data_IF_982252355351
#
_entry.id   IF_982252355351
#
_cell.length_a   1.000
_cell.length_b   1.000
_cell.length_c   1.000
_cell.angle_alpha   90.00
_cell.angle_beta   90.00
_cell.angle_gamma   90.00
#
_symmetry.space_group_name_H-M   'P 1'
#
loop_
_entity.id
_entity.type
_entity.pdbx_description
1 polymer ?
#
# COMPACT_ATOMS: atom_id res chain seq x y z
N UNK A 1 -39.23 -7.07 31.44
CA UNK A 1 -38.95 -8.41 31.82
C UNK A 1 -37.74 -8.86 30.57
N UNK A 2 -36.72 -9.29 31.01
CA UNK A 2 -35.43 -10.22 30.48
C UNK A 2 -35.34 -10.41 28.88
N UNK A 3 -33.98 -10.29 28.96
CA UNK A 3 -33.42 -10.12 27.14
C UNK A 3 -31.63 -10.26 27.70
N UNK A 4 -31.31 -10.73 28.73
CA UNK A 4 -29.79 -10.86 28.39
C UNK A 4 -28.83 -11.28 27.61
N UNK A 5 -28.29 -10.54 27.48
CA UNK A 5 -26.80 -11.23 26.37
C UNK A 5 -26.58 -11.63 25.01
N UNK A 6 -26.03 -11.27 23.97
CA UNK A 6 -25.21 -12.01 23.45
C UNK A 6 -24.23 -10.79 22.70
N UNK A 7 -22.62 -10.65 23.03
CA UNK A 7 -21.55 -10.51 22.12
C UNK A 7 -21.53 -9.11 21.85
N UNK A 8 -21.13 -8.32 22.96
CA UNK A 8 -19.90 -7.13 22.75
C UNK A 8 -18.97 -7.04 23.63
N UNK A 9 -18.32 -8.24 23.82
CA UNK A 9 -17.22 -8.22 24.90
C UNK A 9 -15.96 -7.94 24.84
N UNK A 10 -16.16 -7.59 23.38
CA UNK A 10 -14.55 -7.08 23.14
C UNK A 10 -14.69 -5.25 23.09
N UNK A 11 -15.26 -5.03 23.60
CA UNK A 11 -15.56 -3.58 23.76
C UNK A 11 -15.11 -2.64 25.51
N UNK A 12 -15.45 -3.44 26.39
CA UNK A 12 -15.02 -3.07 27.13
C UNK A 12 -14.09 -3.44 28.47
N UNK A 13 -12.99 -4.11 27.94
CA UNK A 13 -11.96 -4.45 28.38
C UNK A 13 -10.75 -4.08 27.39
N UNK A 14 -10.02 -3.06 27.58
CA UNK A 14 -8.73 -2.47 26.93
C UNK A 14 -8.00 -1.16 27.38
N UNK A 15 -8.15 -0.74 28.87
CA UNK A 15 -7.83 -0.42 29.19
C UNK A 15 -6.44 -0.56 30.00
N UNK A 16 -5.30 -0.75 29.60
CA UNK A 16 -4.06 -0.47 30.81
C UNK A 16 -3.01 -1.66 31.28
N UNK A 17 -2.91 -2.90 29.69
CA UNK A 17 -1.72 -3.31 29.54
C UNK A 17 -1.69 -3.61 28.41
N UNK A 18 0.09 -3.03 28.69
CA UNK A 18 1.05 -3.51 27.22
C UNK A 18 1.33 -4.50 26.55
N UNK A 19 0.49 -5.84 27.02
CA UNK A 19 0.23 -7.26 26.18
C UNK A 19 -0.59 -7.13 24.90
N UNK A 20 -1.75 -5.99 24.91
CA UNK A 20 -2.23 -5.44 23.52
C UNK A 20 -1.10 -5.18 23.02
N UNK A 21 0.05 -4.10 23.40
CA UNK A 21 0.77 -3.42 21.95
C UNK A 21 1.56 -4.06 21.54
N UNK A 22 1.97 -5.58 22.79
CA UNK A 22 3.07 -6.35 22.35
C UNK A 22 2.56 -7.17 21.24
N UNK A 23 1.04 -7.74 21.64
CA UNK A 23 0.75 -8.74 21.03
C UNK A 23 0.22 -7.95 19.47
N UNK A 24 0.13 -6.77 19.33
CA UNK A 24 -0.14 -6.28 18.11
C UNK A 24 1.10 -6.03 16.95
N UNK A 25 2.27 -5.99 18.40
CA UNK A 25 3.58 -5.65 17.39
C UNK A 25 4.05 -7.31 16.63
N UNK A 26 3.71 -8.21 18.04
CA UNK A 26 4.20 -9.46 16.88
C UNK A 26 3.26 -10.00 16.05
N UNK A 27 2.24 -9.48 15.98
CA UNK A 27 0.94 -9.80 14.32
C UNK A 27 1.77 -8.93 13.50
N UNK A 28 1.88 -7.29 14.05
CA UNK A 28 2.51 -6.61 12.32
C UNK A 28 4.08 -7.50 11.86
N UNK A 29 4.92 -7.96 12.83
CA UNK A 29 5.82 -8.61 12.04
C UNK A 29 5.74 -9.98 12.15
N UNK A 30 5.03 -10.85 12.01
CA UNK A 30 4.58 -11.43 11.50
C UNK A 30 4.08 -11.35 10.03
N UNK A 31 3.38 -10.47 9.95
CA UNK A 31 2.77 -9.83 8.39
C UNK A 31 4.07 -9.31 7.78
N UNK A 32 5.39 -8.21 8.40
CA UNK A 32 6.33 -7.89 7.38
C UNK A 32 7.23 -9.55 7.10
N UNK A 33 7.41 -10.46 7.89
CA UNK A 33 8.37 -11.64 7.72
C UNK A 33 7.82 -11.84 6.31
N UNK A 34 6.59 -12.56 6.31
CA UNK A 34 6.05 -13.02 5.74
C UNK A 34 5.77 -12.45 4.20
N UNK A 35 5.64 -11.23 4.61
CA UNK A 35 5.83 -10.11 2.66
C UNK A 35 7.10 -10.04 2.27
N UNK A 36 7.97 -10.01 3.54
CA UNK A 36 9.56 -9.28 3.06
C UNK A 36 10.42 -10.16 3.59
N UNK A 37 11.66 -9.82 3.07
CA UNK A 37 13.24 -10.77 3.52
C UNK A 37 13.90 -9.33 3.77
N UNK A 38 15.15 -10.01 4.27
CA UNK A 38 16.32 -9.22 4.57
C UNK A 38 17.10 -8.66 3.35
N UNK A 39 17.57 -9.35 2.67
CA UNK A 39 18.09 -9.65 1.40
C UNK A 39 17.80 -9.42 0.20
N UNK A 40 18.19 -8.38 -0.66
CA UNK A 40 17.84 -8.13 -1.72
C UNK A 40 17.81 -9.37 -3.26
N UNK A 41 16.64 -10.02 -3.78
CA UNK A 41 16.78 -11.02 -4.85
C UNK A 41 17.61 -10.35 -5.89
N UNK A 42 17.40 -11.46 -7.26
CA UNK A 42 18.40 -10.39 -8.19
C UNK A 42 17.37 -9.48 -9.06
N UNK A 43 17.66 -8.83 -9.53
CA UNK A 43 16.43 -7.87 -9.93
C UNK A 43 15.70 -8.73 -11.18
N UNK A 44 14.37 -8.77 -11.16
CA UNK A 44 13.38 -9.12 -11.87
C UNK A 44 12.18 -7.71 -12.05
N UNK A 45 12.15 -7.89 -13.52
CA UNK A 45 10.72 -6.47 -13.48
C UNK A 45 9.40 -6.62 -13.36
N UNK A 46 9.20 -5.76 -11.91
CA UNK A 46 7.79 -6.59 -11.38
C UNK A 46 6.63 -5.62 -11.93
N UNK A 47 7.14 -4.51 -12.20
CA UNK A 47 6.18 -3.02 -12.17
C UNK A 47 5.72 -3.35 -14.38
N UNK A 48 4.68 -3.70 -14.88
CA UNK A 48 4.77 -4.15 -16.33
C UNK A 48 4.84 -2.34 -16.90
N UNK A 49 4.94 -2.37 -18.27
CA UNK A 49 5.08 -1.26 -18.43
C UNK A 49 3.71 -0.11 -18.89
N UNK A 50 2.56 -1.24 -19.26
CA UNK A 50 1.33 -0.91 -18.90
C UNK A 50 0.65 0.13 -17.93
N UNK A 51 1.49 -0.35 -16.09
CA UNK A 51 1.31 0.37 -15.32
C UNK A 51 1.85 1.64 -15.57
N UNK A 52 2.67 1.80 -16.08
CA UNK A 52 3.32 2.80 -16.09
C UNK A 52 2.53 3.68 -17.07
N UNK A 53 1.96 3.56 -18.16
CA UNK A 53 1.36 4.18 -19.26
C UNK A 53 0.00 4.48 -18.26
N UNK A 54 -0.65 3.89 -17.40
CA UNK A 54 -2.27 4.10 -17.24
C UNK A 54 -1.78 4.91 -15.96
N UNK A 55 -0.97 5.03 -15.11
CA UNK A 55 -0.91 5.72 -14.26
C UNK A 55 -0.24 7.02 -14.75
N UNK A 56 0.59 7.79 -15.72
CA UNK A 56 0.62 8.59 -15.89
C UNK A 56 -1.04 9.76 -17.08
N UNK A 57 -1.37 8.41 -17.48
CA UNK A 57 -2.76 9.22 -18.07
C UNK A 57 -3.55 9.40 -17.11
N UNK A 58 -3.77 8.77 -15.96
CA UNK A 58 -4.46 8.96 -14.98
C UNK A 58 -3.77 10.37 -14.02
N UNK A 59 -2.72 10.76 -14.35
CA UNK A 59 -2.33 11.94 -13.54
C UNK A 59 -2.23 13.34 -14.53
N UNK A 60 -2.71 12.99 -15.42
CA UNK A 60 -2.89 13.94 -16.59
C UNK A 60 -1.88 14.52 -17.81
N UNK A 61 -0.94 13.50 -17.31
CA UNK A 61 0.04 13.86 -18.43
C UNK A 61 0.53 13.25 -19.96
N UNK A 62 0.69 13.94 -20.86
CA UNK A 62 0.46 13.85 -22.02
C UNK A 62 1.49 12.38 -22.46
N UNK A 63 2.47 11.99 -22.01
CA UNK A 63 3.85 11.09 -21.93
C UNK A 63 4.34 10.47 -21.59
N UNK A 64 4.33 9.83 -20.77
CA UNK A 64 5.81 8.81 -20.23
C UNK A 64 7.03 9.21 -20.61
N UNK A 65 7.61 9.69 -22.29
CA UNK A 65 8.63 10.17 -22.25
C UNK A 65 9.00 11.72 -22.11
N UNK A 66 7.82 12.27 -21.81
CA UNK A 66 7.51 13.51 -21.55
C UNK A 66 8.22 14.08 -19.98
N UNK A 67 7.78 12.40 -19.19
CA UNK A 67 8.16 12.85 -17.79
C UNK A 67 9.65 12.22 -17.48
N UNK A 68 10.89 13.13 -17.70
CA UNK A 68 12.31 13.04 -17.24
C UNK A 68 12.65 12.35 -15.52
N UNK A 69 11.67 11.30 -15.89
CA UNK A 69 11.11 10.42 -14.22
C UNK A 69 11.57 11.06 -12.71
N UNK A 70 10.99 12.12 -12.74
CA UNK A 70 11.03 12.78 -11.89
C UNK A 70 10.74 11.99 -10.42
N UNK A 71 11.23 12.38 -9.38
CA UNK A 71 11.98 12.19 -8.17
C UNK A 71 9.97 11.67 -7.43
N UNK A 72 9.44 12.78 -7.91
CA UNK A 72 7.82 12.89 -7.79
C UNK A 72 7.10 11.82 -7.89
N UNK A 73 7.36 10.44 -9.04
CA UNK A 73 6.93 9.17 -9.02
C UNK A 73 7.22 8.36 -8.37
N UNK A 74 7.94 8.10 -7.82
CA UNK A 74 8.45 7.52 -6.41
C UNK A 74 7.41 7.79 -5.50
N UNK A 75 6.53 8.78 -5.31
CA UNK A 75 5.68 9.54 -4.12
C UNK A 75 4.40 8.42 -4.74
N UNK A 76 4.13 8.48 -5.78
CA UNK A 76 2.85 8.15 -6.23
C UNK A 76 3.11 6.86 -6.15
N UNK A 77 4.04 5.80 -6.40
CA UNK A 77 4.14 4.50 -6.33
C UNK A 77 4.39 4.55 -4.72
N UNK A 78 4.94 5.09 -3.56
CA UNK A 78 4.71 5.30 -2.15
C UNK A 78 2.97 5.04 -1.99
N UNK A 79 2.46 5.94 -2.31
CA UNK A 79 0.96 6.30 -1.91
C UNK A 79 0.31 4.83 -2.28
N UNK A 80 0.29 4.48 -3.58
CA UNK A 80 -0.80 3.77 -4.30
C UNK A 80 -0.54 2.38 -4.15
N UNK A 81 0.62 1.86 -3.92
CA UNK A 81 1.42 0.82 -3.87
C UNK A 81 1.45 0.11 -2.47
N UNK A 82 2.87 0.85 -2.05
CA UNK A 82 3.50 0.57 -0.32
C UNK A 82 2.52 0.72 0.53
N UNK A 83 2.01 1.88 0.63
CA UNK A 83 1.11 2.36 1.35
C UNK A 83 -0.05 1.46 1.91
N UNK A 84 -0.60 0.66 0.83
CA UNK A 84 -2.31 0.17 0.48
C UNK A 84 -1.72 -1.48 0.82
N UNK A 85 -0.66 -2.29 0.83
CA UNK A 85 -0.63 -3.75 0.54
C UNK A 85 -0.50 -4.40 1.81
N UNK A 86 -0.37 -3.64 2.67
CA UNK A 86 -0.07 -4.33 4.14
C UNK A 86 0.22 -2.98 5.57
N UNK A 87 0.32 -3.22 5.92
CA UNK A 87 1.05 -2.39 7.51
C UNK A 87 2.01 -2.39 7.17
N UNK A 88 2.88 -0.85 7.48
CA UNK A 88 4.38 -1.30 7.57
C UNK A 88 5.32 -1.95 7.00
N UNK A 89 4.79 -1.96 5.57
CA UNK A 89 5.72 -2.44 4.81
C UNK A 89 6.27 -1.01 3.81
N UNK A 90 5.89 -0.12 3.96
CA UNK A 90 6.58 1.32 3.48
C UNK A 90 7.90 1.21 4.41
N UNK A 91 7.34 1.34 6.52
CA UNK A 91 8.53 1.51 6.71
C UNK A 91 9.62 0.91 6.66
N UNK A 92 9.09 -0.35 6.85
CA UNK A 92 10.12 -1.77 6.81
C UNK A 92 11.61 -1.91 5.07
N UNK A 93 10.14 -1.46 4.01
CA UNK A 93 11.35 -1.32 2.90
C UNK A 93 11.99 0.14 2.77
N UNK A 94 11.85 0.64 3.63
CA UNK A 94 12.58 2.28 3.95
C UNK A 94 14.03 1.53 4.79
N UNK A 95 13.32 0.91 5.77
CA UNK A 95 14.51 0.89 6.68
C UNK A 95 15.54 -0.73 5.99
N UNK A 96 15.09 -1.37 5.30
CA UNK A 96 16.09 -2.49 4.54
C UNK A 96 16.92 -1.94 3.27
N UNK A 97 16.24 -1.09 2.60
CA UNK A 97 16.86 -0.09 1.47
C UNK A 97 16.57 1.04 1.48
N UNK A 98 17.64 2.22 2.72
CA UNK A 98 17.59 3.34 3.06
C UNK A 98 17.84 4.32 1.46
N UNK A 99 17.48 5.09 1.14
CA UNK A 99 18.41 6.51 0.63
C UNK A 99 19.69 6.79 1.34
N UNK A 100 20.58 6.35 -0.03
CA UNK A 100 22.15 6.92 0.31
C UNK A 100 22.23 8.49 0.74
N UNK A 101 22.91 9.38 1.83
CA UNK A 101 22.54 9.98 2.39
C UNK A 101 23.32 11.70 1.07
N UNK A 102 24.51 10.50 0.59
CA UNK A 102 25.30 11.58 -0.83
C UNK A 102 24.41 11.84 -1.94
N UNK A 103 23.43 10.74 -2.60
CA UNK A 103 22.94 10.43 -3.67
C UNK A 103 21.39 10.72 -3.60
N UNK A 104 20.73 10.66 -2.53
CA UNK A 104 19.42 10.44 -2.30
C UNK A 104 18.57 9.29 -3.34
N UNK A 105 19.36 8.69 -3.50
CA UNK A 105 19.41 7.56 -4.16
C UNK A 105 19.02 6.22 -3.58
N UNK A 106 18.29 5.34 -4.13
CA UNK A 106 18.52 4.15 -3.11
C UNK A 106 19.29 2.91 -3.65
N UNK A 107 19.67 1.70 -3.13
CA UNK A 107 21.01 1.08 -3.35
C UNK A 107 20.48 -0.16 -4.51
N UNK A 108 18.97 -0.49 -4.15
CA UNK A 108 18.71 -1.65 -4.54
C UNK A 108 17.15 -1.07 -5.12
N UNK A 109 16.12 -1.94 -5.35
CA UNK A 109 14.86 -1.86 -6.06
C UNK A 109 14.05 -2.06 -4.94
N UNK A 110 12.90 -1.75 -4.11
CA UNK A 110 12.26 -2.36 -3.22
C UNK A 110 11.77 -3.56 -3.68
N UNK A 111 11.09 -4.01 -4.88
CA UNK A 111 10.42 -4.98 -5.13
C UNK A 111 11.31 -5.85 -5.05
N UNK A 112 12.96 -6.20 -4.58
CA UNK A 112 14.05 -7.09 -4.82
C UNK A 112 13.94 -7.62 -3.51
N UNK A 113 13.29 -7.05 -2.25
CA UNK A 113 12.76 -7.39 -0.63
C UNK A 113 11.58 -8.45 -0.81
N UNK A 114 10.88 -7.70 -1.49
CA UNK A 114 9.20 -9.19 -1.30
C UNK A 114 9.85 -10.64 -0.95
N UNK A 115 9.59 -11.37 -0.69
CA UNK A 115 9.54 -13.17 -0.55
C UNK A 115 8.83 -13.37 -1.88
N UNK A 116 9.90 -14.16 -2.33
CA UNK A 116 9.07 -14.52 -3.72
C UNK A 116 8.12 -15.98 -3.46
N UNK A 117 7.84 -16.40 -2.73
CA UNK A 117 6.43 -17.13 -2.41
C UNK A 117 5.26 -16.42 -2.03
N UNK A 118 5.70 -15.47 -1.52
CA UNK A 118 4.39 -14.54 -0.91
C UNK A 118 4.08 -13.49 -1.10
N UNK A 119 5.16 -12.25 -0.71
CA UNK A 119 5.02 -11.24 -1.00
C UNK A 119 4.93 -10.73 -2.55
N UNK A 120 5.67 -10.85 -3.01
CA UNK A 120 5.82 -10.69 -5.05
C UNK A 120 4.40 -11.49 -5.48
N UNK A 121 3.75 -12.34 -5.31
CA UNK A 121 2.33 -12.61 -5.48
C UNK A 121 1.22 -11.69 -5.47
N UNK A 122 1.34 -11.25 -4.07
CA UNK A 122 0.36 -10.52 -3.53
C UNK A 122 0.73 -8.91 -3.96
N UNK A 123 2.05 -8.51 -3.85
CA UNK A 123 2.36 -7.70 -5.09
C UNK A 123 1.75 -7.21 -6.00
N UNK A 124 1.84 -8.06 -7.21
CA UNK A 124 1.53 -8.54 -8.59
C UNK A 124 0.00 -8.60 -8.69
N UNK A 125 -0.68 -8.95 -7.41
CA UNK A 125 -2.15 -8.77 -7.38
C UNK A 125 -3.06 -7.64 -7.12
N UNK A 126 -2.81 -7.28 -5.99
CA UNK A 126 -2.58 -5.10 -5.80
C UNK A 126 -1.77 -4.63 -7.19
N UNK A 127 -1.19 -4.88 -7.52
CA UNK A 127 -0.38 -3.68 -9.21
C UNK A 127 -2.07 -4.67 -10.00
N UNK A 128 -2.46 -4.94 -10.34
CA UNK A 128 -3.54 -5.83 -10.80
C UNK A 128 -4.72 -5.01 -11.02
N UNK A 129 -5.10 -5.43 -9.51
CA UNK A 129 -6.00 -4.42 -8.74
C UNK A 129 -5.72 -2.66 -9.20
N UNK A 130 -4.89 -2.23 -8.72
CA UNK A 130 -4.85 -0.90 -9.42
C UNK A 130 -4.90 -0.34 -10.99
N UNK A 131 -4.27 -1.29 -11.60
CA UNK A 131 -4.51 -1.44 -13.09
C UNK A 131 -6.18 -1.01 -13.38
N UNK A 132 -6.33 -2.24 -13.30
CA UNK A 132 -8.18 -2.34 -13.49
C UNK A 132 -9.06 -0.83 -12.87
N UNK A 133 -8.80 -0.39 -11.46
CA UNK A 133 -9.36 0.73 -11.44
C UNK A 133 -8.88 2.45 -11.78
N UNK A 134 -7.18 2.22 -12.23
CA UNK A 134 -7.04 3.09 -13.76
C UNK A 134 -7.62 3.22 -14.93
N UNK A 135 -7.99 1.77 -15.66
CA UNK A 135 -8.55 1.94 -16.40
C UNK A 135 -10.15 1.72 -16.83
N UNK A 136 -10.71 1.97 -15.28
CA UNK A 136 -12.36 2.43 -14.71
C UNK A 136 -12.51 3.88 -14.87
N UNK A 137 -11.27 4.17 -14.19
CA UNK A 137 -11.17 6.38 -13.89
C UNK A 137 -11.49 6.58 -15.48
N UNK A 138 -10.81 6.11 -16.49
CA UNK A 138 -10.77 6.46 -17.80
C UNK A 138 -10.02 7.59 -17.77
N UNK A 139 -8.79 8.11 -17.62
CA UNK A 139 -7.94 9.13 -17.16
C UNK A 139 -8.07 10.07 -16.27
N UNK A 140 -9.37 9.90 -15.84
CA UNK A 140 -9.64 11.17 -14.55
C UNK A 140 -8.89 10.42 -13.22
N UNK A 141 -8.37 11.46 -12.59
CA UNK A 141 -7.67 11.75 -11.59
C UNK A 141 -8.48 11.75 -10.01
N UNK A 142 -9.25 12.38 -10.03
CA UNK A 142 -10.68 12.23 -9.35
C UNK A 142 -11.13 11.01 -9.28
N UNK A 143 -11.47 10.70 -10.12
CA UNK A 143 -12.55 9.31 -10.24
C UNK A 143 -11.48 7.77 -9.86
N UNK A 144 -10.19 7.90 -10.19
CA UNK A 144 -9.43 6.87 -9.62
C UNK A 144 -9.11 7.10 -8.16
N UNK A 145 -8.60 8.29 -7.76
CA UNK A 145 -8.63 8.54 -6.04
C UNK A 145 -9.61 7.85 -5.16
N UNK A 146 -11.12 8.42 -5.92
CA UNK A 146 -12.44 7.89 -5.55
C UNK A 146 -12.32 6.56 -5.09
N UNK A 147 -12.18 5.78 -6.40
CA UNK A 147 -11.99 4.34 -6.61
C UNK A 147 -10.95 3.59 -5.43
N UNK A 148 -10.00 4.23 -5.43
CA UNK A 148 -8.71 3.80 -5.25
C UNK A 148 -8.88 3.76 -3.57
N UNK A 149 -9.57 4.37 -3.10
CA UNK A 149 -9.84 4.98 -1.51
C UNK A 149 -10.53 3.75 -0.96
N UNK A 150 -12.01 3.71 -1.58
CA UNK A 150 -12.62 3.36 -1.04
C UNK A 150 -12.75 1.50 -1.29
N UNK A 151 -11.64 1.01 -2.40
CA UNK A 151 -11.49 -0.44 -2.89
C UNK A 151 -9.97 -1.01 -1.81
N UNK A 152 -9.32 0.10 -1.30
CA UNK A 152 -7.31 0.02 -1.37
C UNK A 152 -7.41 0.67 -0.51
N UNK A 153 -8.17 1.22 1.06
CA UNK A 153 -7.77 2.04 1.26
C UNK A 153 -6.06 2.05 2.35
N UNK A 154 -5.52 3.04 2.55
CA UNK A 154 -4.60 2.69 3.44
C UNK A 154 -4.57 2.21 4.43
N UNK A 155 -3.43 1.37 4.88
CA UNK A 155 -3.85 1.19 6.15
C UNK A 155 -3.05 2.39 7.57
N UNK A 156 -4.16 2.44 8.58
CA UNK A 156 -4.24 3.48 9.76
C UNK A 156 -5.05 5.05 9.05
N UNK A 157 -5.28 5.11 7.73
CA UNK A 157 -6.56 6.22 7.40
C UNK A 157 -7.56 5.79 7.89
N UNK A 158 -8.20 7.03 8.40
CA UNK A 158 -10.11 6.78 8.94
C UNK A 158 -10.42 6.70 7.26
N UNK A 159 -11.45 5.76 7.19
CA UNK A 159 -12.00 5.22 6.21
C UNK A 159 -13.26 6.59 6.04
N UNK A 160 -13.25 7.16 5.10
CA UNK A 160 -14.47 7.84 4.42
C UNK A 160 -15.76 7.45 4.12
N UNK A 161 -16.58 7.62 5.13
CA UNK A 161 -17.70 7.18 5.18
C UNK A 161 -18.56 8.06 4.27
N UNK A 162 -19.33 7.11 3.36
CA UNK A 162 -20.27 7.34 2.39
C UNK A 162 -21.73 8.61 3.85
N UNK A 163 -21.42 9.82 3.21
CA UNK A 163 -22.33 10.49 3.00
C UNK A 163 -23.87 9.84 3.17
N UNK A 164 -24.27 9.28 4.23
CA UNK A 164 -25.78 9.21 4.16
C UNK A 164 -26.61 10.00 4.54
N UNK A 165 -26.99 11.17 2.63
CA UNK A 165 -28.42 11.47 3.30
C UNK A 165 -27.46 12.95 2.10
N UNK A 166 -28.26 13.21 0.94
CA UNK A 166 -29.34 13.72 0.81
C UNK A 166 -30.69 13.35 0.39
N UNK A 167 -31.78 13.33 1.37
CA UNK A 167 -33.15 13.21 0.81
C UNK A 167 -33.63 14.40 0.32
#
# INVERSE_FOLDING_TARGET
>A
MKGLAHVGIAGLIDEATGYQEVRDKKALQAILDKYLQDHARKWAKTFPDEFWIKLIKVKGYPSYMALKRPSFVGHWVNDIIYDRIKPGIRKKLNELNPRLPETGRRKKINTQYFTEDYGLPELKDHLKGVMILMDAAGGSEVQFNRMLNRALPKYGDTIEMPLEGDS
#
